data_IF_060156915941
#
_entry.id   IF_060156915941
#
_cell.length_a   1.000
_cell.length_b   1.000
_cell.length_c   1.000
_cell.angle_alpha   90.00
_cell.angle_beta   90.00
_cell.angle_gamma   90.00
#
_symmetry.space_group_name_H-M   'P 1'
#
loop_
_entity.id
_entity.type
_entity.pdbx_description
1 polymer ?
#
# COMPACT_ATOMS: atom_id res chain seq x y z
N UNK A 1 -1.32 -13.86 -34.48
CA UNK A 1 -1.13 -13.28 -34.28
C UNK A 1 -0.88 -12.80 -33.51
N UNK A 2 -1.47 -13.12 -32.63
CA UNK A 2 -1.11 -13.00 -32.32
C UNK A 2 -1.38 -12.83 -31.75
N UNK A 3 -1.25 -12.49 -31.20
CA UNK A 3 -1.91 -11.77 -30.45
C UNK A 3 -2.27 -11.83 -29.55
N UNK A 4 -1.81 -12.02 -29.30
CA UNK A 4 -2.18 -12.47 -27.97
C UNK A 4 -2.17 -11.86 -27.64
N UNK A 5 -2.19 -12.32 -27.73
CA UNK A 5 -2.88 -11.39 -26.78
C UNK A 5 -2.87 -11.46 -25.99
N UNK A 6 -3.04 -10.74 -25.87
CA UNK A 6 -3.47 -10.41 -25.51
C UNK A 6 -3.77 -11.03 -24.25
N UNK A 7 -4.09 -11.23 -24.00
CA UNK A 7 -4.81 -11.57 -23.38
C UNK A 7 -4.01 -10.75 -21.94
N UNK A 8 -4.74 -10.15 -21.16
CA UNK A 8 -4.08 -9.59 -20.35
C UNK A 8 -3.73 -10.36 -19.20
N UNK A 9 -2.63 -10.58 -18.92
CA UNK A 9 -2.59 -11.03 -17.42
C UNK A 9 -2.99 -10.30 -16.94
N UNK A 10 -3.36 -10.84 -15.23
CA UNK A 10 -3.86 -10.47 -14.36
C UNK A 10 -2.16 -10.15 -13.85
N UNK A 11 -2.32 -8.88 -13.13
CA UNK A 11 -1.00 -8.63 -12.28
C UNK A 11 -1.33 -9.06 -10.82
N UNK A 12 -0.40 -9.18 -10.18
CA UNK A 12 -0.55 -9.78 -8.96
C UNK A 12 -0.69 -8.60 -7.87
N UNK A 13 -1.54 -8.88 -6.59
CA UNK A 13 -1.90 -7.37 -6.08
C UNK A 13 -0.63 -7.12 -5.28
N UNK A 14 0.06 -7.85 -5.31
CA UNK A 14 1.60 -7.35 -3.97
C UNK A 14 2.99 -7.92 -5.20
N UNK A 15 4.27 -7.32 -5.21
CA UNK A 15 4.96 -7.91 -5.80
C UNK A 15 5.96 -7.90 -4.92
N UNK A 16 7.01 -8.32 -4.55
CA UNK A 16 8.26 -8.38 -3.50
C UNK A 16 9.04 -6.97 -4.05
N UNK A 17 8.90 -6.91 -5.11
CA UNK A 17 9.95 -5.15 -5.35
C UNK A 17 9.08 -3.87 -5.11
N UNK A 18 7.42 -4.17 -4.61
CA UNK A 18 6.97 -3.15 -3.97
C UNK A 18 6.48 -3.36 -2.63
N UNK A 19 7.91 -3.66 -2.00
CA UNK A 19 7.75 -4.04 -0.50
C UNK A 19 9.40 -3.47 0.50
N UNK A 20 9.39 -2.49 0.65
CA UNK A 20 10.78 -2.07 1.13
C UNK A 20 10.58 -2.08 3.08
N UNK A 21 11.60 -2.21 3.57
CA UNK A 21 11.52 -2.96 4.72
C UNK A 21 12.62 -1.86 5.50
N UNK A 22 12.71 -2.20 6.64
CA UNK A 22 13.58 -0.93 7.58
C UNK A 22 13.92 0.15 7.14
N UNK A 23 12.80 0.94 7.26
CA UNK A 23 12.89 2.45 6.29
C UNK A 23 13.26 3.06 7.96
N UNK A 24 14.02 4.06 7.36
CA UNK A 24 14.04 5.51 8.40
C UNK A 24 13.02 6.37 8.54
N UNK A 25 12.61 6.78 9.72
CA UNK A 25 11.53 7.63 9.54
C UNK A 25 11.58 8.44 8.64
N UNK A 26 10.34 9.11 8.37
CA UNK A 26 10.13 10.02 7.19
C UNK A 26 9.35 10.77 7.21
N UNK A 27 8.90 11.87 6.90
CA UNK A 27 7.42 12.65 7.09
C UNK A 27 6.27 12.07 5.98
N UNK A 28 5.10 12.06 6.91
CA UNK A 28 4.15 11.45 6.03
C UNK A 28 3.71 11.72 4.32
N UNK A 29 3.81 12.86 4.15
CA UNK A 29 3.89 13.15 3.07
C UNK A 29 4.54 12.29 2.14
N UNK A 30 5.98 12.44 2.44
CA UNK A 30 7.15 11.88 1.67
C UNK A 30 7.13 10.05 1.60
N UNK A 31 6.17 9.79 2.67
CA UNK A 31 5.82 8.29 2.72
C UNK A 31 5.05 8.32 2.05
N UNK A 32 3.77 8.78 1.58
CA UNK A 32 2.85 8.47 0.31
C UNK A 32 3.06 8.76 -0.80
N UNK A 33 4.03 10.04 -0.82
CA UNK A 33 4.72 10.07 -2.47
C UNK A 33 5.28 8.55 -2.46
N UNK A 34 6.21 8.11 -1.77
CA UNK A 34 6.82 7.02 -2.01
C UNK A 34 6.66 5.77 -2.84
N UNK A 35 5.61 5.25 -1.37
CA UNK A 35 4.45 4.18 -1.70
C UNK A 35 3.61 4.85 -3.26
N UNK A 36 3.23 5.84 -3.26
CA UNK A 36 2.24 6.68 -4.48
C UNK A 36 3.46 5.76 -5.53
N UNK A 37 4.32 6.25 -5.79
CA UNK A 37 5.48 6.16 -6.71
C UNK A 37 5.89 5.07 -7.06
N UNK A 38 5.79 3.78 -6.21
CA UNK A 38 5.78 2.50 -6.29
C UNK A 38 4.50 2.00 -6.78
N UNK A 39 3.64 2.51 -6.59
CA UNK A 39 2.40 2.17 -7.47
C UNK A 39 2.43 2.49 -8.94
N UNK A 40 2.38 3.75 -9.26
CA UNK A 40 3.14 4.03 -10.51
C UNK A 40 3.92 3.15 -10.68
N UNK A 41 5.48 2.86 -10.81
CA UNK A 41 6.58 2.12 -11.42
C UNK A 41 6.50 1.13 -11.72
N UNK A 42 5.07 0.42 -10.80
CA UNK A 42 4.41 -1.48 -11.30
C UNK A 42 3.55 -1.02 -12.13
N UNK A 43 3.16 0.09 -12.48
CA UNK A 43 2.34 -0.13 -13.33
C UNK A 43 0.73 -0.44 -13.01
N UNK A 44 0.46 -0.04 -11.66
CA UNK A 44 -1.01 -0.31 -11.31
C UNK A 44 -1.66 1.22 -11.57
N UNK A 45 -1.09 2.42 -11.46
CA UNK A 45 -1.37 3.64 -11.26
C UNK A 45 -0.89 4.87 -12.31
N UNK A 46 -1.55 5.69 -12.51
CA UNK A 46 -0.83 7.22 -13.59
C UNK A 46 -0.49 8.29 -12.12
N UNK A 47 0.52 8.69 -13.07
CA UNK A 47 1.24 9.66 -12.11
C UNK A 47 0.25 10.47 -11.03
N UNK A 48 -1.20 11.22 -11.77
CA UNK A 48 -1.66 12.03 -10.81
C UNK A 48 -2.51 11.43 -9.45
N UNK A 49 -2.46 9.94 -9.80
CA UNK A 49 -3.05 9.11 -8.42
C UNK A 49 -2.46 9.44 -7.12
N UNK A 50 -0.70 9.98 -7.53
CA UNK A 50 -0.10 9.89 -6.05
C UNK A 50 -0.58 12.00 -5.48
N UNK A 51 -1.42 12.69 -6.32
CA UNK A 51 -1.41 13.86 -5.86
C UNK A 51 -3.16 13.56 -5.15
N UNK A 52 -3.64 12.75 -5.56
CA UNK A 52 -4.95 12.29 -5.17
C UNK A 52 -4.70 11.37 -4.09
N UNK A 53 -3.89 10.89 -3.86
CA UNK A 53 -3.23 9.87 -2.31
C UNK A 53 -3.35 11.33 -1.18
N UNK A 54 -2.53 12.33 -2.01
CA UNK A 54 -1.41 13.22 -0.95
C UNK A 54 -3.05 14.37 -0.24
N UNK A 55 -4.21 14.14 -1.35
CA UNK A 55 -5.43 15.02 -0.82
C UNK A 55 -5.80 14.50 -0.03
N UNK A 56 -6.74 13.09 0.00
CA UNK A 56 -7.16 12.26 0.50
C UNK A 56 -6.73 12.29 2.02
N UNK A 57 -5.46 11.98 1.75
CA UNK A 57 -5.10 12.43 3.63
C UNK A 57 -5.19 13.63 3.61
N UNK A 58 -5.37 14.82 3.94
CA UNK A 58 -5.46 15.91 4.00
C UNK A 58 -6.76 16.20 4.34
N UNK A 59 -7.55 15.23 4.51
CA UNK A 59 -9.38 15.09 4.58
C UNK A 59 -9.44 14.32 5.62
N UNK A 60 -9.07 13.08 6.03
CA UNK A 60 -9.07 12.48 6.62
C UNK A 60 -7.91 11.70 6.60
N UNK A 61 -7.14 11.40 8.39
CA UNK A 61 -6.15 10.71 7.70
C UNK A 61 -6.60 9.13 7.73
N UNK A 62 -5.36 8.65 6.93
CA UNK A 62 -5.69 6.96 6.54
C UNK A 62 -5.00 6.13 7.63
N UNK A 63 -4.63 6.75 9.05
CA UNK A 63 -4.16 5.89 10.15
C UNK A 63 -5.02 4.53 10.55
N UNK A 64 -5.04 3.86 10.54
CA UNK A 64 -6.28 2.29 11.16
C UNK A 64 -6.26 2.12 12.19
N UNK A 65 -5.12 2.44 13.02
CA UNK A 65 -4.74 1.92 14.76
C UNK A 65 -3.53 1.05 14.10
N UNK A 66 -3.35 0.02 15.24
CA UNK A 66 -2.54 -0.93 15.33
C UNK A 66 -1.25 -0.37 13.99
N UNK A 67 -0.91 0.98 14.60
CA UNK A 67 0.49 0.88 13.68
C UNK A 67 0.67 0.95 12.05
N UNK A 68 -0.56 1.27 11.73
CA UNK A 68 -1.03 0.55 10.68
C UNK A 68 -1.57 1.75 9.59
N UNK A 69 -1.02 2.39 8.71
CA UNK A 69 -1.74 3.33 7.80
C UNK A 69 -1.82 2.87 6.04
N UNK A 70 -2.97 3.21 5.92
CA UNK A 70 -3.26 2.90 4.49
C UNK A 70 -3.99 4.26 3.69
N UNK A 71 -2.57 4.46 2.88
CA UNK A 71 -2.97 5.21 1.82
C UNK A 71 -3.58 5.09 0.62
N UNK A 72 -4.47 6.30 -0.42
CA UNK A 72 -5.39 5.33 -1.38
C UNK A 72 -5.53 6.87 -1.91
N UNK A 73 -5.85 6.60 -2.82
CA UNK A 73 -6.68 8.24 -3.70
C UNK A 73 -8.14 8.43 -3.11
N UNK A 74 -8.42 9.86 -3.57
CA UNK A 74 -9.85 10.12 -3.62
C UNK A 74 -10.74 9.39 -4.41
N UNK A 75 -12.09 9.21 -4.31
CA UNK A 75 -12.79 8.49 -5.85
C UNK A 75 -12.74 8.83 -6.71
N UNK A 76 -12.81 10.23 -7.02
CA UNK A 76 -12.52 10.97 -8.50
C UNK A 76 -10.97 10.30 -8.97
N UNK A 77 -10.55 9.88 -8.19
CA UNK A 77 -8.81 9.74 -8.92
C UNK A 77 -9.08 8.47 -9.30
N UNK A 78 -10.20 7.11 -9.37
CA UNK A 78 -10.31 6.05 -9.74
C UNK A 78 -10.15 5.78 -11.33
N UNK A 79 -10.57 6.82 -11.69
CA UNK A 79 -10.04 7.12 -13.32
C UNK A 79 -8.52 6.50 -13.69
N UNK A 80 -7.24 6.87 -12.71
CA UNK A 80 -5.96 6.79 -12.74
C UNK A 80 -5.88 5.68 -12.42
N UNK A 81 -6.64 4.40 -11.72
CA UNK A 81 -6.47 3.65 -11.44
C UNK A 81 -6.07 2.28 -12.79
N UNK A 82 -5.63 1.50 -13.37
CA UNK A 82 -5.10 0.31 -14.20
C UNK A 82 -5.18 -0.64 -13.61
N UNK A 83 -4.67 -1.08 -12.71
CA UNK A 83 -4.73 -2.34 -11.66
C UNK A 83 -5.10 -2.34 -10.37
N UNK A 84 -5.85 -3.68 -9.59
CA UNK A 84 -5.73 -3.56 -8.18
C UNK A 84 -4.52 -3.99 -8.16
N UNK A 85 -3.44 -3.17 -7.11
CA UNK A 85 -2.24 -3.42 -6.12
C UNK A 85 -2.31 -3.07 -5.07
N UNK A 86 -0.78 -3.16 -4.34
CA UNK A 86 -0.36 -2.60 -3.03
C UNK A 86 0.94 -2.14 -2.93
N UNK A 87 1.50 -1.14 -2.03
CA UNK A 87 2.85 -1.12 -2.03
C UNK A 87 3.17 -1.23 -0.37
N UNK A 88 4.12 -1.63 -0.02
CA UNK A 88 4.44 -1.55 1.45
C UNK A 88 5.50 -1.08 1.64
N UNK A 89 5.46 -0.06 2.60
CA UNK A 89 6.78 0.24 3.48
C UNK A 89 6.68 0.16 4.90
N UNK A 90 8.27 -0.53 5.46
CA UNK A 90 8.02 -0.63 6.80
C UNK A 90 9.17 0.39 7.72
N UNK A 91 8.68 0.51 8.98
CA UNK A 91 9.56 1.54 9.77
C UNK A 91 9.73 0.87 10.83
N UNK A 92 10.75 0.04 11.35
CA UNK A 92 10.98 -0.67 12.65
C UNK A 92 11.11 0.43 13.61
N UNK A 93 11.65 1.29 13.48
CA UNK A 93 11.54 2.48 14.64
C UNK A 93 10.04 3.37 14.84
N UNK A 94 9.31 3.44 13.81
CA UNK A 94 7.93 3.74 13.76
C UNK A 94 8.67 5.25 12.83
N UNK A 95 7.32 5.64 12.47
CA UNK A 95 7.47 7.15 11.28
C UNK A 95 5.96 7.82 12.16
N UNK A 96 6.11 9.44 12.21
CA UNK A 96 5.14 10.16 12.58
C UNK A 96 3.98 9.89 11.73
N UNK A 97 3.12 9.80 12.02
CA UNK A 97 1.47 9.75 11.05
C UNK A 97 0.44 10.47 12.05
N UNK A 98 0.42 12.17 11.44
CA UNK A 98 -0.42 13.24 12.51
C UNK A 98 -0.35 12.58 14.08
N UNK A 99 0.55 12.82 14.72
CA UNK A 99 0.95 12.57 16.18
C UNK A 99 0.83 10.82 16.40
N UNK A 100 0.26 9.93 15.58
CA UNK A 100 -0.06 8.61 15.97
C UNK A 100 1.71 7.96 15.22
N UNK A 101 2.25 6.71 16.08
CA UNK A 101 3.02 6.36 15.22
C UNK A 101 2.73 4.95 14.08
N UNK A 102 2.91 5.28 13.22
CA UNK A 102 2.77 4.13 12.05
C UNK A 102 4.35 3.20 11.70
N UNK A 103 4.14 1.81 11.89
CA UNK A 103 5.42 1.52 11.78
C UNK A 103 5.28 0.40 10.13
N UNK A 104 4.04 0.53 9.44
CA UNK A 104 3.76 -0.23 8.29
C UNK A 104 2.45 0.87 7.26
N UNK A 105 3.18 0.79 6.33
CA UNK A 105 2.62 2.15 5.26
C UNK A 105 1.92 0.72 3.96
N UNK A 106 0.87 0.45 3.75
CA UNK A 106 0.25 -0.08 2.76
C UNK A 106 -0.48 1.20 2.01
N UNK A 107 0.31 1.60 0.39
CA UNK A 107 -0.52 2.52 -1.02
C UNK A 107 -1.25 1.47 -1.27
N UNK A 108 -2.32 1.83 -1.46
CA UNK A 108 -3.18 0.97 -2.14
C UNK A 108 -4.36 1.60 -3.52
N UNK A 109 -4.10 0.98 -4.38
CA UNK A 109 -4.89 0.77 -5.56
C UNK A 109 -6.17 0.13 -6.31
N UNK A 110 -6.97 0.26 -5.88
CA UNK A 110 -8.20 -0.39 -6.22
C UNK A 110 -9.25 -0.14 -7.48
N UNK A 111 -9.55 -1.42 -8.25
CA UNK A 111 -10.36 -0.97 -9.36
C UNK A 111 -11.57 -1.07 -8.67
N UNK A 112 -12.64 -0.17 -9.47
CA UNK A 112 -13.94 0.02 -8.80
C UNK A 112 -14.03 -0.48 -7.27
N UNK A 113 -14.36 -1.69 -6.82
CA UNK A 113 -14.75 -1.81 -5.39
C UNK A 113 -13.68 -3.28 -4.90
N UNK A 114 -12.86 -3.26 -5.41
CA UNK A 114 -11.77 -4.05 -5.17
C UNK A 114 -10.85 -3.47 -3.55
N UNK A 115 -11.08 -2.18 -4.45
CA UNK A 115 -10.08 -1.57 -2.84
C UNK A 115 -10.38 -2.12 -1.53
N UNK A 116 -11.87 -1.78 -1.17
CA UNK A 116 -12.93 -2.79 -0.35
C UNK A 116 -12.20 -4.09 0.49
N UNK A 117 -11.87 -4.69 -0.69
CA UNK A 117 -11.89 -6.08 -0.38
C UNK A 117 -10.63 -6.29 0.05
N UNK A 118 -9.47 -5.45 -0.81
CA UNK A 118 -8.08 -5.65 -0.09
C UNK A 118 -8.22 -4.81 1.20
N UNK A 119 -8.51 -3.43 1.65
CA UNK A 119 -9.03 -3.06 2.95
C UNK A 119 -9.44 -4.08 4.10
N UNK A 120 -10.14 -5.05 3.29
CA UNK A 120 -10.84 -6.37 4.41
C UNK A 120 -10.03 -6.90 4.70
N UNK A 121 -8.92 -7.36 3.82
CA UNK A 121 -7.80 -8.54 4.13
C UNK A 121 -6.82 -8.08 5.08
N UNK A 122 -6.67 -6.67 4.71
CA UNK A 122 -5.03 -6.20 5.21
C UNK A 122 -6.12 -5.89 6.62
N UNK A 123 -6.90 -5.19 7.20
CA UNK A 123 -7.72 -5.60 8.46
C UNK A 123 -7.63 -6.60 9.23
N UNK A 124 -8.16 -7.89 8.51
CA UNK A 124 -8.12 -8.66 8.88
C UNK A 124 -6.69 -9.91 9.36
N UNK A 125 -5.54 -8.95 8.84
CA UNK A 125 -4.37 -9.71 9.32
C UNK A 125 -3.82 -8.99 9.96
N UNK A 126 -3.58 -7.91 10.35
CA UNK A 126 -3.35 -6.64 11.19
C UNK A 126 -4.27 -6.28 12.32
N UNK A 127 -5.12 -7.58 13.08
CA UNK A 127 -5.77 -7.31 14.03
C UNK A 127 -5.45 -6.28 15.18
N UNK A 128 -4.00 -7.16 15.39
CA UNK A 128 -3.72 -6.47 16.87
C UNK A 128 -2.15 -6.04 17.15
N UNK A 129 -2.02 -5.37 17.76
CA UNK A 129 -0.48 -4.83 17.42
C UNK A 129 0.68 -5.91 17.26
N UNK A 130 0.44 -7.21 18.08
CA UNK A 130 1.59 -7.84 17.60
C UNK A 130 1.71 -8.19 16.46
N UNK A 131 0.76 -8.24 15.50
CA UNK A 131 0.70 -8.65 14.29
C UNK A 131 1.15 -7.78 13.62
N UNK A 132 0.99 -6.35 13.80
CA UNK A 132 1.83 -5.45 13.18
C UNK A 132 3.01 -5.43 13.68
N UNK A 133 3.62 -5.41 14.83
CA UNK A 133 4.85 -5.60 15.02
C UNK A 133 5.54 -6.38 14.29
N UNK A 134 5.10 -7.53 14.26
CA UNK A 134 6.17 -8.53 13.58
C UNK A 134 6.12 -8.64 12.12
N UNK A 135 4.89 -8.07 11.31
CA UNK A 135 5.28 -7.74 9.87
C UNK A 135 6.47 -6.19 9.80
N UNK A 136 6.45 -5.30 10.51
CA UNK A 136 6.69 -4.30 10.79
C UNK A 136 8.52 -4.94 10.79
N UNK A 137 8.60 -5.93 11.76
CA UNK A 137 10.37 -6.25 11.37
C UNK A 137 10.63 -7.35 10.86
N UNK A 138 9.54 -8.04 9.81
CA UNK A 138 9.91 -8.69 9.11
C UNK A 138 10.67 -8.28 7.63
N UNK A 139 11.45 -9.20 7.10
CA UNK A 139 12.30 -8.86 5.47
C UNK A 139 11.16 -8.81 4.75
N UNK A 140 11.37 -8.77 3.38
CA UNK A 140 10.75 -8.68 2.10
C UNK A 140 9.79 -9.73 2.29
N UNK A 141 10.82 -11.18 2.22
CA UNK A 141 9.81 -12.29 1.93
C UNK A 141 8.75 -12.50 2.79
N UNK A 142 8.99 -12.17 4.38
CA UNK A 142 8.12 -12.82 5.52
C UNK A 142 6.93 -11.71 5.17
N UNK A 143 6.98 -10.16 4.96
CA UNK A 143 6.04 -9.10 4.12
C UNK A 143 5.14 -9.72 3.53
N UNK A 144 5.82 -10.24 2.44
CA UNK A 144 5.26 -10.60 0.84
C UNK A 144 4.06 -12.03 1.71
N UNK A 145 4.86 -13.34 2.27
CA UNK A 145 4.27 -13.85 2.93
C UNK A 145 3.15 -14.04 3.44
N UNK A 146 3.80 -13.05 4.53
CA UNK A 146 2.25 -12.62 5.63
C UNK A 146 0.66 -11.87 4.96
N UNK A 147 1.23 -11.45 4.01
CA UNK A 147 0.43 -10.46 3.34
C UNK A 147 -0.44 -10.88 2.32
N UNK A 148 0.11 -12.10 1.10
CA UNK A 148 -0.30 -12.54 0.44
C UNK A 148 -0.64 -13.79 0.85
N UNK A 149 -0.17 -14.63 1.87
CA UNK A 149 -0.10 -16.32 2.10
C UNK A 149 1.00 -16.82 1.34
N UNK A 150 1.56 -16.60 0.55
CA UNK A 150 2.54 -17.34 -0.74
C UNK A 150 3.42 -17.55 0.12
N UNK A 151 4.26 -18.31 -0.25
CA UNK A 151 6.02 -18.63 0.31
C UNK A 151 6.68 -18.12 -0.81
#
# INVERSE_FOLDING_TARGET
MFFRSKKKEKKELLYRENIRTGCAPASQEDVIRQVGQMLVDSGYVDQPYVDAMLEREKTFSTFMGNLLALPHGVEAAKKDIKASGIAVMTFPEGTDWDGNTVKIVIGIAGVGEEHLQILSVIADKMLDADAAEKLAAGDVDTVYALLTGKE
#
